data_IF_238439126909
#
_entry.id   IF_238439126909
#
_cell.length_a   1.000
_cell.length_b   1.000
_cell.length_c   1.000
_cell.angle_alpha   90.00
_cell.angle_beta   90.00
_cell.angle_gamma   90.00
#
_symmetry.space_group_name_H-M   'P 1'
#
loop_
_entity.id
_entity.type
_entity.pdbx_description
1 polymer ?
#
# COMPACT_ATOMS: atom_id res chain seq x y z
N UNK A 1 8.16 0.50 -46.59
CA UNK A 1 8.95 0.17 -45.33
C UNK A 1 7.66 0.73 -44.21
N UNK A 2 6.78 -0.48 -43.97
CA UNK A 2 6.07 -0.09 -43.08
C UNK A 2 6.85 -0.84 -41.84
N UNK A 3 7.19 0.67 -40.48
CA UNK A 3 7.80 -0.15 -39.12
C UNK A 3 6.26 0.26 -37.98
N UNK A 4 6.71 -1.08 -37.82
CA UNK A 4 4.93 -1.35 -36.16
C UNK A 4 5.28 -0.80 -35.24
N UNK A 5 4.45 -0.04 -34.84
CA UNK A 5 3.71 0.76 -33.81
C UNK A 5 3.79 -0.82 -32.32
N UNK A 6 4.88 -1.01 -31.80
CA UNK A 6 4.57 -1.97 -30.61
C UNK A 6 3.71 -1.25 -29.65
N UNK A 7 2.48 -2.15 -30.04
CA UNK A 7 1.34 -1.85 -28.44
C UNK A 7 1.34 -2.14 -27.70
N UNK A 8 2.48 -2.01 -26.90
CA UNK A 8 2.42 -2.55 -25.37
C UNK A 8 1.40 -2.01 -24.76
N UNK A 9 0.66 -3.27 -24.48
CA UNK A 9 -0.64 -3.15 -23.44
C UNK A 9 -0.60 -2.37 -21.96
N UNK A 10 -0.93 -1.90 -21.17
CA UNK A 10 -0.70 -0.92 -19.96
C UNK A 10 -0.19 -2.16 -19.08
N UNK A 11 0.82 -2.00 -18.31
CA UNK A 11 1.03 -3.20 -17.33
C UNK A 11 -0.51 -3.00 -16.52
N UNK A 12 -1.24 -4.51 -16.59
CA UNK A 12 -2.10 -4.61 -15.70
C UNK A 12 -2.09 -4.38 -14.36
N UNK A 13 -2.92 -3.65 -13.96
CA UNK A 13 -2.72 -3.14 -12.57
C UNK A 13 -3.80 -4.01 -11.54
N UNK A 14 -4.06 -4.66 -12.31
CA UNK A 14 -5.22 -5.99 -11.36
C UNK A 14 -4.12 -7.08 -10.80
N UNK A 15 -3.00 -7.57 -11.59
CA UNK A 15 -2.09 -8.46 -11.07
C UNK A 15 -1.39 -8.91 -10.20
N UNK A 16 -1.47 -7.99 -9.21
CA UNK A 16 -1.71 -7.69 -8.00
C UNK A 16 -2.37 -7.49 -6.31
N UNK A 17 -3.73 -7.70 -7.17
CA UNK A 17 -5.13 -7.84 -5.95
C UNK A 17 -4.84 -8.83 -5.50
N UNK A 18 -4.15 -8.69 -4.05
CA UNK A 18 -4.60 -9.70 -3.30
C UNK A 18 -5.78 -9.73 -2.90
N UNK A 19 -6.54 -10.98 -2.88
CA UNK A 19 -8.36 -10.99 -2.54
C UNK A 19 -7.76 -11.16 -1.26
N UNK A 20 -8.36 -10.19 -0.74
CA UNK A 20 -8.72 -10.06 1.52
C UNK A 20 -9.33 -11.45 1.85
N UNK A 21 -9.99 -12.07 1.38
CA UNK A 21 -10.62 -13.51 1.32
C UNK A 21 -10.08 -14.43 2.43
N UNK A 22 -8.74 -14.47 1.93
CA UNK A 22 -7.54 -15.04 2.85
C UNK A 22 -6.71 -14.29 4.12
N UNK A 23 -7.05 -13.04 4.36
CA UNK A 23 -6.46 -12.35 5.81
C UNK A 23 -7.33 -13.05 7.17
N UNK A 24 -8.46 -13.03 6.87
CA UNK A 24 -8.87 -13.16 8.30
C UNK A 24 -8.88 -14.60 9.13
N UNK A 25 -8.02 -15.40 8.81
CA UNK A 25 -7.92 -16.52 9.63
C UNK A 25 -6.40 -16.85 10.09
N UNK A 26 -6.36 -16.08 11.33
CA UNK A 26 -4.78 -16.74 12.41
C UNK A 26 -5.30 -18.26 12.78
N UNK A 27 -4.59 -19.03 12.80
CA UNK A 27 -4.47 -19.97 13.83
C UNK A 27 -4.58 -19.63 15.28
N UNK A 28 -4.49 -18.57 15.80
CA UNK A 28 -4.25 -17.90 17.24
C UNK A 28 -5.64 -16.86 17.17
N UNK A 29 -6.68 -17.55 16.61
CA UNK A 29 -8.18 -16.67 16.75
C UNK A 29 -9.51 -17.76 17.63
N UNK A 30 -8.44 -18.46 18.05
CA UNK A 30 -9.58 -19.73 18.65
C UNK A 30 -10.02 -19.36 19.77
N UNK A 31 -10.52 -18.44 20.42
CA UNK A 31 -10.39 -17.73 21.58
C UNK A 31 -11.07 -16.68 21.80
N UNK A 32 -10.74 -15.81 20.58
CA UNK A 32 -11.44 -14.06 20.64
C UNK A 32 -12.36 -14.65 19.60
N UNK A 33 -13.91 -14.04 20.42
CA UNK A 33 -15.38 -13.97 19.67
C UNK A 33 -14.71 -13.74 18.25
N UNK A 34 -15.04 -13.57 17.08
CA UNK A 34 -14.59 -13.60 15.88
C UNK A 34 -14.60 -12.01 16.07
N UNK A 35 -13.60 -11.41 15.60
CA UNK A 35 -13.36 -10.11 15.13
C UNK A 35 -13.90 -9.74 14.23
N UNK A 36 -15.24 -9.93 13.92
CA UNK A 36 -15.74 -9.33 12.93
C UNK A 36 -14.95 -8.75 12.09
N UNK A 37 -13.74 -9.22 10.76
CA UNK A 37 -12.79 -8.33 10.53
C UNK A 37 -13.92 -7.27 9.34
N UNK A 38 -13.68 -5.80 10.01
CA UNK A 38 -14.65 -4.73 9.63
C UNK A 38 -14.21 -4.60 8.06
N UNK A 39 -14.80 -4.80 7.34
CA UNK A 39 -14.31 -4.29 5.72
C UNK A 39 -14.03 -3.17 5.92
N UNK A 40 -12.84 -2.93 5.43
CA UNK A 40 -12.08 -1.03 5.86
C UNK A 40 -11.65 -0.50 4.22
N UNK A 41 -11.50 -1.85 3.52
CA UNK A 41 -10.70 -1.25 2.36
C UNK A 41 -11.10 -1.73 1.35
N UNK A 42 -11.50 -0.87 -0.10
CA UNK A 42 -11.55 -1.45 -0.84
C UNK A 42 -11.03 -1.79 -1.86
N UNK A 43 -9.40 -1.51 -2.08
CA UNK A 43 -8.14 -2.31 -2.30
C UNK A 43 -6.62 -2.01 -1.61
N UNK A 44 -5.80 -3.05 -1.86
CA UNK A 44 -4.32 -3.02 -1.06
C UNK A 44 -3.29 -3.44 -2.14
N UNK A 45 -2.62 -2.56 -2.49
CA UNK A 45 -1.60 -3.18 -3.22
C UNK A 45 -0.21 -2.16 -3.03
N UNK A 46 0.78 -2.59 -4.32
CA UNK A 46 1.91 -1.91 -4.05
C UNK A 46 2.10 -0.35 -4.72
N UNK A 47 2.68 0.53 -4.43
CA UNK A 47 2.32 1.75 -4.92
C UNK A 47 3.34 2.02 -6.04
N UNK A 48 2.82 2.75 -7.22
CA UNK A 48 3.54 2.91 -8.25
C UNK A 48 4.94 3.80 -8.01
N UNK A 49 4.95 3.78 -6.60
CA UNK A 49 6.55 4.72 -6.29
C UNK A 49 7.72 3.91 -6.37
N UNK A 50 7.18 2.24 -6.22
CA UNK A 50 8.21 1.35 -6.18
C UNK A 50 8.99 1.13 -7.41
N UNK A 51 10.44 1.10 -7.69
CA UNK A 51 11.31 0.83 -6.81
C UNK A 51 11.63 1.96 -5.39
N UNK A 52 11.55 1.24 -4.44
CA UNK A 52 12.39 2.55 -3.56
C UNK A 52 13.21 3.04 -4.00
N UNK A 53 13.22 4.82 -4.18
CA UNK A 53 14.72 5.77 -4.59
C UNK A 53 15.52 5.36 -3.49
N UNK A 54 16.97 5.11 -4.39
CA UNK A 54 18.07 4.87 -3.58
C UNK A 54 18.36 6.24 -2.14
N UNK A 55 17.91 7.00 -2.09
CA UNK A 55 17.60 7.99 -0.78
C UNK A 55 17.08 8.22 0.14
N UNK A 56 15.59 6.92 -0.25
CA UNK A 56 14.74 6.70 0.57
C UNK A 56 14.82 5.58 1.08
N UNK A 57 15.93 4.27 0.47
CA UNK A 57 16.44 2.74 1.10
C UNK A 57 17.19 3.65 2.12
N UNK A 58 18.03 4.19 1.76
CA UNK A 58 19.43 5.10 3.14
C UNK A 58 18.85 5.38 4.24
N UNK A 59 17.51 6.00 4.20
CA UNK A 59 16.61 6.39 5.20
C UNK A 59 15.95 5.22 6.21
N UNK A 60 16.08 4.01 5.44
CA UNK A 60 15.40 2.76 5.77
C UNK A 60 13.81 2.32 5.29
N UNK A 61 13.31 3.49 4.09
CA UNK A 61 11.85 2.67 3.30
C UNK A 61 12.60 1.41 2.72
N UNK A 62 11.43 0.65 2.92
CA UNK A 62 11.49 -0.54 2.20
C UNK A 62 10.51 -0.73 0.96
N UNK A 63 9.88 -0.79 0.97
CA UNK A 63 8.58 -0.39 -0.14
C UNK A 63 7.60 0.79 0.28
N UNK A 64 6.67 1.15 -1.24
CA UNK A 64 5.38 1.67 -0.41
C UNK A 64 3.95 1.00 -0.86
N UNK A 65 2.76 1.08 -0.09
CA UNK A 65 1.52 0.80 -0.85
C UNK A 65 0.89 1.52 -1.08
N UNK A 66 0.00 1.63 -1.73
CA UNK A 66 -1.00 2.23 -2.14
C UNK A 66 -2.39 1.47 -1.32
N UNK A 67 -3.30 1.79 -0.46
CA UNK A 67 -4.80 1.52 0.31
C UNK A 67 -5.47 2.33 -0.20
N UNK A 68 -6.79 2.03 -0.90
CA UNK A 68 -8.03 2.62 -0.98
C UNK A 68 -9.00 1.66 -0.02
N UNK A 69 -9.52 3.06 0.71
CA UNK A 69 -10.58 2.60 1.72
C UNK A 69 -12.15 2.71 0.87
N UNK A 70 -13.21 2.14 1.79
CA UNK A 70 -14.29 2.00 1.02
C UNK A 70 -15.03 3.46 1.07
N UNK A 71 -14.36 4.17 1.46
CA UNK A 71 -15.17 5.95 1.41
C UNK A 71 -14.50 6.46 0.33
N UNK A 72 -13.44 5.59 -0.75
CA UNK A 72 -12.87 6.16 -1.90
C UNK A 72 -12.00 6.85 -1.66
N UNK A 73 -11.60 7.15 -0.36
CA UNK A 73 -9.79 7.78 -0.10
C UNK A 73 -8.88 6.67 -0.31
N UNK A 74 -7.82 7.31 -1.09
CA UNK A 74 -6.61 6.77 -1.31
C UNK A 74 -5.30 7.25 -0.69
N UNK A 75 -4.24 6.63 -0.11
CA UNK A 75 -3.31 6.75 0.54
C UNK A 75 -2.25 6.04 0.44
N UNK A 76 -1.19 6.35 0.22
CA UNK A 76 -0.09 5.26 0.28
C UNK A 76 0.96 5.41 1.92
N UNK A 77 1.10 4.41 2.28
CA UNK A 77 1.46 3.99 3.58
C UNK A 77 3.45 3.66 3.05
N UNK A 78 3.62 3.92 3.96
CA UNK A 78 5.77 3.99 3.26
C UNK A 78 5.95 2.76 4.64
N UNK A 79 6.59 1.70 4.16
CA UNK A 79 6.90 0.62 5.08
C UNK A 79 8.47 1.05 4.90
N UNK A 80 9.27 1.55 6.78
CA UNK A 80 9.91 2.37 7.04
C UNK A 80 10.71 0.91 7.71
N UNK A 81 11.82 0.72 7.92
CA UNK A 81 12.07 -0.01 9.08
C UNK A 81 12.19 -0.08 10.63
N UNK A 82 11.31 1.35 10.58
CA UNK A 82 10.75 1.71 11.93
C UNK A 82 9.27 1.58 12.16
N UNK A 83 8.29 0.56 11.29
CA UNK A 83 7.56 0.73 11.11
C UNK A 83 6.59 1.42 9.88
N UNK A 84 5.39 1.58 10.13
CA UNK A 84 4.34 1.65 8.54
C UNK A 84 3.93 2.89 9.01
N UNK A 85 3.94 4.24 8.15
CA UNK A 85 2.94 5.19 8.36
C UNK A 85 2.31 5.85 7.01
N UNK A 86 1.47 6.77 7.07
CA UNK A 86 1.13 7.37 6.00
C UNK A 86 2.08 8.40 5.11
N UNK A 87 2.12 8.82 4.44
CA UNK A 87 2.65 9.61 3.41
C UNK A 87 2.00 10.47 3.16
N UNK A 88 2.31 11.77 2.35
CA UNK A 88 2.10 12.96 1.87
C UNK A 88 2.00 12.67 0.08
N UNK A 89 2.08 11.50 -0.13
CA UNK A 89 2.09 11.29 -1.81
C UNK A 89 0.58 10.78 -2.44
N UNK A 90 0.89 11.47 -3.56
CA UNK A 90 -0.70 10.99 -4.25
C UNK A 90 -0.32 9.99 -5.20
N UNK A 91 -0.74 8.88 -4.91
CA UNK A 91 -0.57 7.55 -6.11
C UNK A 91 -0.96 8.43 -7.48
N UNK A 92 0.52 8.00 -8.87
CA UNK A 92 0.16 8.30 -9.83
C UNK A 92 0.72 9.68 -10.10
N UNK A 93 0.52 10.60 -9.22
CA UNK A 93 0.39 11.90 -9.26
C UNK A 93 2.13 12.58 -9.06
N UNK A 94 2.12 12.35 -7.23
CA UNK A 94 3.27 13.34 -6.93
C UNK A 94 3.82 12.52 -5.58
N UNK A 95 5.30 12.33 -5.63
CA UNK A 95 6.00 11.79 -4.61
C UNK A 95 6.37 12.82 -3.36
N UNK A 96 5.83 12.61 -1.85
CA UNK A 96 6.16 13.25 -1.24
C UNK A 96 6.35 12.18 0.12
N UNK A 97 7.21 12.04 0.48
CA UNK A 97 7.66 10.78 1.42
C UNK A 97 7.36 11.61 2.71
N UNK A 98 7.16 12.53 3.08
CA UNK A 98 6.88 13.04 4.60
C UNK A 98 5.55 12.71 4.94
N UNK A 99 6.12 12.01 6.33
CA UNK A 99 4.79 11.38 6.81
C UNK A 99 3.63 12.45 7.58
N UNK A 100 2.23 12.05 6.57
CA UNK A 100 1.35 12.89 6.31
C UNK A 100 0.58 13.00 7.88
N UNK A 101 1.00 14.71 7.98
CA UNK A 101 0.54 15.26 9.17
C UNK A 101 -1.51 15.58 9.26
N UNK A 102 -2.25 14.72 8.42
CA UNK A 102 -2.89 14.70 8.19
C UNK A 102 -3.89 13.69 9.17
N UNK A 103 -2.77 13.03 9.93
CA UNK A 103 -3.32 12.27 11.15
C UNK A 103 -1.81 11.76 11.80
N UNK A 104 -2.57 12.12 13.65
CA UNK A 104 -1.18 12.10 14.50
C UNK A 104 -0.23 10.34 14.14
N UNK A 105 1.18 10.58 14.02
CA UNK A 105 1.86 10.02 13.22
C UNK A 105 1.44 8.49 14.45
N UNK A 106 1.27 7.61 13.63
CA UNK A 106 1.10 6.51 14.21
C UNK A 106 2.02 5.41 13.67
N UNK A 107 3.40 5.33 14.82
CA UNK A 107 3.96 4.21 13.84
C UNK A 107 3.88 2.91 14.58
N UNK A 108 2.78 2.20 14.05
CA UNK A 108 3.45 0.79 14.19
C UNK A 108 4.22 -0.28 13.66
N UNK A 109 4.19 -1.23 14.48
CA UNK A 109 5.27 -2.33 14.19
C UNK A 109 4.90 -3.17 13.64
N UNK A 110 3.11 -3.44 13.40
CA UNK A 110 2.34 -4.60 13.56
C UNK A 110 1.62 -4.07 12.64
N UNK A 111 0.96 -4.36 11.06
CA UNK A 111 -0.07 -3.94 10.83
C UNK A 111 -0.86 -5.21 11.31
N UNK A 112 -1.60 -4.98 12.58
CA UNK A 112 -2.64 -6.05 13.35
C UNK A 112 -4.53 -5.12 13.18
#
# INVERSE_FOLDING_TARGET
>A
IQKAKKNVPPPNMDANSVSLEHVHSSPLDKDVPPFAAVKCLEAIGFSAFNPVPASMEMKGDLFYLRVKTLEGSEHVITSNVRGFFVNNSIEGSSFDPASSQRSNPCYSHSLV
#
